data_IF_466704676022
#
_entry.id   IF_466704676022
#
_cell.length_a   1.000
_cell.length_b   1.000
_cell.length_c   1.000
_cell.angle_alpha   90.00
_cell.angle_beta   90.00
_cell.angle_gamma   90.00
#
_symmetry.space_group_name_H-M   'P 1'
#
loop_
_entity.id
_entity.type
_entity.pdbx_description
1 polymer ?
#
# COMPACT_ATOMS: atom_id res chain seq x y z
N UNK A 1 1.86 21.77 3.46
CA UNK A 1 2.25 19.99 4.13
C UNK A 1 1.05 19.05 3.52
N UNK A 2 0.07 18.56 4.00
CA UNK A 2 -0.59 17.65 3.75
C UNK A 2 -1.05 18.03 2.51
N UNK A 3 -1.73 19.11 2.34
CA UNK A 3 -2.51 19.07 0.91
C UNK A 3 -1.89 19.60 -0.08
N UNK A 4 0.03 19.84 -0.14
CA UNK A 4 0.55 19.88 -1.28
C UNK A 4 1.32 18.31 -1.58
N UNK A 5 1.15 17.13 -0.72
CA UNK A 5 1.55 15.65 -0.20
C UNK A 5 0.60 15.51 -1.56
N UNK A 6 -0.96 15.72 -1.08
CA UNK A 6 -2.07 15.33 -2.10
C UNK A 6 -1.84 15.48 -3.26
N UNK A 7 -1.62 16.67 -3.57
CA UNK A 7 -1.55 17.58 -5.09
C UNK A 7 -0.05 16.79 -5.59
N UNK A 8 0.44 16.45 -5.29
CA UNK A 8 2.02 15.69 -5.62
C UNK A 8 1.57 14.73 -6.22
N UNK A 9 0.74 13.67 -5.20
CA UNK A 9 0.38 12.07 -5.56
C UNK A 9 -0.98 12.18 -6.43
N UNK A 10 -1.73 12.76 -6.39
CA UNK A 10 -2.83 13.33 -7.72
C UNK A 10 -1.87 13.66 -9.32
N UNK A 11 -1.33 14.04 -9.07
CA UNK A 11 -0.03 14.44 -10.66
C UNK A 11 0.73 13.15 -10.47
N UNK A 12 1.17 12.69 -9.92
CA UNK A 12 1.99 11.23 -9.98
C UNK A 12 1.42 10.25 -10.10
N UNK A 13 0.24 9.91 -9.75
CA UNK A 13 -0.45 9.01 -10.16
C UNK A 13 -1.52 8.73 -11.25
N UNK A 14 -2.09 10.04 -11.89
CA UNK A 14 -1.87 10.21 -13.08
C UNK A 14 -1.18 9.99 -14.15
N UNK A 15 0.00 10.46 -14.24
CA UNK A 15 1.13 10.78 -15.08
C UNK A 15 1.73 9.25 -15.20
N UNK A 16 2.01 8.29 -14.17
CA UNK A 16 2.03 6.86 -13.27
C UNK A 16 2.00 6.30 -14.88
N UNK A 17 3.29 5.50 -15.64
CA UNK A 17 3.22 4.38 -16.64
C UNK A 17 4.28 3.18 -16.43
N UNK A 18 3.70 2.16 -16.06
CA UNK A 18 4.20 1.10 -15.41
C UNK A 18 4.75 -0.01 -16.92
N UNK A 19 5.85 0.18 -16.32
CA UNK A 19 7.17 -0.33 -17.32
C UNK A 19 6.61 -1.79 -18.27
N UNK A 20 6.45 -1.60 -19.75
CA UNK A 20 5.81 -3.39 -20.09
C UNK A 20 6.70 -4.17 -19.50
N UNK A 21 8.05 -4.24 -19.36
CA UNK A 21 8.64 -5.40 -19.22
C UNK A 21 8.71 -6.01 -17.66
N UNK A 22 7.77 -5.08 -17.00
CA UNK A 22 7.33 -5.26 -15.65
C UNK A 22 5.75 -5.95 -15.16
N UNK A 23 4.92 -5.93 -16.17
CA UNK A 23 3.77 -6.28 -16.36
C UNK A 23 3.46 -7.75 -15.48
N UNK A 24 3.94 -8.66 -16.32
CA UNK A 24 4.08 -9.96 -16.11
C UNK A 24 4.02 -9.87 -14.36
N UNK A 25 5.08 -9.28 -14.02
CA UNK A 25 5.38 -9.57 -12.65
C UNK A 25 4.68 -8.51 -12.09
N UNK A 26 4.19 -7.61 -12.02
CA UNK A 26 3.08 -7.02 -10.98
C UNK A 26 2.17 -7.98 -11.33
N UNK A 27 1.34 -8.09 -12.33
CA UNK A 27 0.54 -9.30 -12.33
C UNK A 27 0.55 -10.40 -11.18
N UNK A 28 1.66 -11.68 -11.52
CA UNK A 28 1.74 -12.58 -10.33
C UNK A 28 1.79 -11.62 -9.02
N UNK A 29 2.16 -10.16 -8.83
CA UNK A 29 2.03 -9.96 -7.00
C UNK A 29 0.15 -9.50 -7.03
N UNK A 30 -0.72 -9.11 -8.34
CA UNK A 30 -1.69 -8.93 -7.70
C UNK A 30 -2.23 -10.53 -7.91
N UNK A 31 -2.03 -11.43 -8.66
CA UNK A 31 -2.79 -12.78 -8.48
C UNK A 31 -2.51 -13.29 -6.49
N UNK A 32 -1.49 -12.67 -6.21
CA UNK A 32 -1.03 -13.32 -4.70
C UNK A 32 -1.77 -12.44 -3.78
N UNK A 33 -2.08 -11.13 -3.89
CA UNK A 33 -3.07 -10.23 -3.08
C UNK A 33 -4.32 -11.01 -3.22
N UNK A 34 -5.02 -11.40 -4.37
CA UNK A 34 -6.09 -11.92 -4.70
C UNK A 34 -6.22 -12.96 -4.20
N UNK A 35 -5.37 -14.14 -3.86
CA UNK A 35 -5.72 -15.42 -2.94
C UNK A 35 -5.91 -14.97 -2.00
N UNK A 36 -5.37 -13.69 -0.93
CA UNK A 36 -5.69 -13.75 0.00
C UNK A 36 -6.92 -12.72 0.41
N UNK A 37 -7.36 -12.44 -0.51
CA UNK A 37 -8.71 -11.38 -0.44
C UNK A 37 -9.74 -11.70 0.45
N UNK A 38 -10.18 -12.86 0.32
CA UNK A 38 -11.41 -12.98 1.56
C UNK A 38 -11.09 -12.79 3.65
N UNK A 39 -9.74 -13.36 3.55
CA UNK A 39 -9.07 -12.97 4.90
C UNK A 39 -8.64 -11.45 4.83
N UNK A 40 -8.33 -10.33 4.15
CA UNK A 40 -8.35 -9.13 3.80
C UNK A 40 -9.77 -8.59 4.25
N UNK A 41 -10.57 -9.14 3.12
CA UNK A 41 -12.20 -8.87 3.71
C UNK A 41 -12.35 -8.92 5.11
N UNK A 42 -12.14 -10.56 5.42
CA UNK A 42 -12.72 -10.14 6.94
C UNK A 42 -11.94 -9.20 8.02
N UNK A 43 -10.78 -8.72 7.56
CA UNK A 43 -10.09 -7.68 8.44
C UNK A 43 -10.53 -6.40 8.10
N UNK A 44 -10.91 -6.06 6.79
CA UNK A 44 -12.02 -4.94 6.77
C UNK A 44 -13.17 -4.81 6.97
N UNK A 45 -13.81 -6.25 7.38
CA UNK A 45 -14.82 -5.83 8.24
C UNK A 45 -14.91 -5.35 9.33
N UNK A 46 -13.32 -5.43 9.78
CA UNK A 46 -13.20 -4.98 11.81
C UNK A 46 -12.80 -4.15 11.83
N UNK A 47 -11.98 -3.55 10.38
CA UNK A 47 -11.18 -2.24 10.74
C UNK A 47 -11.69 -1.41 10.01
N UNK A 48 -12.31 -1.45 9.11
CA UNK A 48 -12.44 -0.49 8.20
C UNK A 48 -12.05 0.10 6.77
N UNK A 49 -10.62 -0.70 6.97
CA UNK A 49 -9.37 -0.41 6.01
C UNK A 49 -9.47 -1.46 4.80
N UNK A 50 -9.82 -0.88 3.45
CA UNK A 50 -9.69 -1.46 2.58
C UNK A 50 -9.39 -2.64 2.42
N UNK A 51 -9.44 -3.96 1.84
CA UNK A 51 -9.15 -4.96 2.09
C UNK A 51 -7.69 -5.11 1.09
N UNK A 52 -8.30 -4.38 -0.46
CA UNK A 52 -6.41 -4.46 -1.01
C UNK A 52 -5.60 -3.45 -0.42
N UNK A 53 -5.63 -2.11 0.42
CA UNK A 53 -4.72 -1.59 1.05
C UNK A 53 -3.98 -2.51 1.99
N UNK A 54 -4.55 -3.38 2.69
CA UNK A 54 -4.10 -4.46 3.64
C UNK A 54 -3.23 -5.34 2.99
N UNK A 55 -3.90 -6.09 1.77
CA UNK A 55 -2.84 -6.46 0.92
C UNK A 55 -2.00 -6.21 0.35
N UNK A 56 -1.64 -4.75 -0.12
CA UNK A 56 -0.64 -3.87 -0.47
C UNK A 56 0.20 -3.71 0.55
N UNK A 57 -0.43 -3.56 1.81
CA UNK A 57 1.10 -3.16 2.96
C UNK A 57 0.99 -4.65 3.48
N UNK A 58 0.83 -5.76 3.05
CA UNK A 58 0.96 -7.51 3.22
C UNK A 58 2.04 -8.01 2.13
N UNK A 59 1.56 -7.28 0.54
CA UNK A 59 2.73 -7.89 0.11
C UNK A 59 4.42 -7.18 0.69
N UNK A 60 4.04 -5.50 0.75
CA UNK A 60 5.11 -4.78 0.94
C UNK A 60 6.26 -5.35 1.99
N UNK A 61 5.23 -5.35 3.30
CA UNK A 61 6.26 -6.01 4.42
C UNK A 61 6.68 -7.56 4.23
N UNK A 62 5.89 -8.49 3.50
CA UNK A 62 6.09 -10.03 3.86
C UNK A 62 6.01 -10.91 2.28
N UNK A 63 5.63 -9.83 1.69
CA UNK A 63 5.30 -11.14 0.33
C UNK A 63 4.32 -11.86 -0.05
N UNK A 64 3.06 -10.84 1.01
CA UNK A 64 1.86 -11.97 1.29
C UNK A 64 1.85 -13.42 1.86
N UNK A 65 3.32 -13.11 3.07
CA UNK A 65 3.19 -14.43 3.20
C UNK A 65 2.54 -14.84 4.95
N UNK A 66 1.42 -15.19 5.10
CA UNK A 66 0.14 -15.28 6.64
C UNK A 66 0.91 -16.02 7.29
N UNK A 67 2.17 -16.26 7.46
CA UNK A 67 3.24 -16.71 8.50
C UNK A 67 4.00 -16.22 9.31
N UNK A 68 3.52 -14.61 8.91
CA UNK A 68 4.32 -13.42 9.45
C UNK A 68 3.81 -11.95 9.79
N UNK A 69 4.10 -11.04 10.71
CA UNK A 69 3.33 -9.81 10.71
C UNK A 69 3.54 -9.33 9.45
N UNK A 70 2.27 -8.67 9.88
CA UNK A 70 2.11 -7.17 8.53
C UNK A 70 2.79 -5.85 9.48
N UNK A 71 2.73 -5.92 10.59
CA UNK A 71 4.31 -4.61 10.55
C UNK A 71 5.11 -4.76 9.80
N UNK A 72 6.30 -5.77 9.80
CA UNK A 72 7.30 -5.58 8.98
C UNK A 72 7.82 -6.95 8.82
N UNK A 73 7.24 -8.05 8.67
CA UNK A 73 7.49 -9.35 7.99
C UNK A 73 8.08 -10.39 8.70
N UNK A 74 8.34 -9.79 10.09
CA UNK A 74 8.91 -10.62 11.36
C UNK A 74 7.94 -11.86 11.61
N UNK A 75 8.22 -13.68 11.78
CA UNK A 75 7.79 -14.24 12.18
C UNK A 75 6.55 -14.05 13.55
N UNK A 76 5.47 -14.38 12.51
CA UNK A 76 3.80 -14.98 13.59
C UNK A 76 4.43 -15.69 14.94
N UNK A 77 5.55 -16.13 15.09
CA UNK A 77 6.27 -17.24 16.48
C UNK A 77 6.54 -16.21 17.97
N UNK A 78 6.35 -15.04 17.70
CA UNK A 78 7.10 -13.83 18.68
C UNK A 78 6.71 -12.65 18.64
N UNK A 79 7.37 -11.62 18.90
CA UNK A 79 6.84 -10.48 19.15
C UNK A 79 7.72 -9.63 17.82
N UNK A 80 7.58 -8.77 17.31
CA UNK A 80 8.76 -8.14 16.14
C UNK A 80 9.62 -7.59 17.21
N UNK A 81 10.47 -7.78 16.25
CA UNK A 81 12.06 -7.26 16.83
C UNK A 81 12.75 -6.48 15.95
N UNK A 82 12.37 -6.60 14.44
CA UNK A 82 12.28 -5.15 13.53
C UNK A 82 11.48 -3.90 14.60
N UNK A 83 12.05 -3.11 14.06
CA UNK A 83 10.86 -1.90 14.24
C UNK A 83 9.73 -1.63 13.25
N UNK A 84 8.69 -1.59 13.90
CA UNK A 84 8.25 -1.20 15.63
C UNK A 84 8.23 -2.52 15.86
N UNK A 85 9.24 -2.12 17.47
CA UNK A 85 9.33 -3.71 18.34
C UNK A 85 8.21 -4.16 18.95
N UNK A 86 7.96 -4.81 19.75
CA UNK A 86 7.04 -5.67 21.13
C UNK A 86 5.85 -5.53 20.26
N UNK A 87 5.38 -5.61 19.23
CA UNK A 87 4.13 -5.87 18.23
C UNK A 87 3.95 -7.64 18.29
N UNK A 88 2.30 -7.83 18.33
CA UNK A 88 1.32 -7.09 19.12
C UNK A 88 1.77 -6.69 20.48
N UNK A 89 1.40 -5.80 20.99
CA UNK A 89 1.44 -5.65 22.76
C UNK A 89 0.59 -6.50 23.49
N UNK A 90 -0.85 -6.72 22.97
CA UNK A 90 -1.46 -7.58 23.40
C UNK A 90 -1.84 -8.97 23.02
N UNK A 91 -2.08 -10.00 23.84
CA UNK A 91 -2.25 -11.72 23.44
C UNK A 91 -0.71 -12.17 23.82
N UNK A 92 -0.71 -13.20 23.13
CA UNK A 92 0.49 -14.06 23.29
C UNK A 92 0.75 -15.01 22.26
N UNK A 93 2.51 -15.01 21.46
CA UNK A 93 2.66 -16.00 20.59
C UNK A 93 2.55 -17.38 20.51
N UNK A 94 2.25 -17.86 19.91
CA UNK A 94 2.33 -17.61 18.41
C UNK A 94 1.05 -16.69 18.03
N UNK A 95 1.08 -15.70 17.50
CA UNK A 95 0.22 -14.56 16.70
C UNK A 95 -0.68 -14.88 15.80
N UNK A 96 -2.16 -15.02 15.39
CA UNK A 96 -2.87 -14.91 13.76
C UNK A 96 -1.83 -13.85 13.21
N UNK A 97 -1.97 -14.29 11.96
CA UNK A 97 -1.69 -12.73 10.42
C UNK A 97 -2.79 -11.60 11.33
N UNK A 98 -4.20 -12.09 11.44
CA UNK A 98 -5.49 -11.39 11.62
C UNK A 98 -5.27 -10.79 13.27
N UNK A 99 -4.85 -11.17 14.18
CA UNK A 99 -4.37 -10.69 15.59
C UNK A 99 -3.13 -9.43 14.87
N UNK A 100 -2.23 -9.80 14.20
CA UNK A 100 -1.18 -8.96 13.79
C UNK A 100 -1.35 -7.42 13.38
N UNK A 101 -2.27 -8.09 12.31
CA UNK A 101 -2.75 -7.08 11.24
C UNK A 101 -3.82 -6.15 11.58
N UNK A 102 -4.47 -6.40 12.52
CA UNK A 102 -5.07 -5.20 13.80
C UNK A 102 -4.44 -4.56 14.43
N UNK A 103 -3.46 -4.96 15.04
CA UNK A 103 -2.23 -4.34 15.50
C UNK A 103 -1.76 -3.61 14.78
N UNK A 104 -1.41 -3.69 13.75
CA UNK A 104 -0.21 -2.97 13.01
C UNK A 104 -1.26 -1.84 12.22
N UNK A 105 -2.34 -1.77 11.75
CA UNK A 105 -3.55 -0.76 11.34
C UNK A 105 -3.75 0.22 12.45
N UNK A 106 -4.12 -0.75 13.34
CA UNK A 106 -4.33 0.34 14.75
C UNK A 106 -2.99 1.27 15.10
N UNK A 107 -1.94 0.65 15.04
CA UNK A 107 -0.55 1.03 15.50
C UNK A 107 0.01 2.55 14.57
N UNK A 108 -0.61 2.50 13.39
CA UNK A 108 -0.80 3.36 12.07
C UNK A 108 -1.99 4.17 11.87
N UNK A 109 -3.01 4.44 13.16
CA UNK A 109 -4.27 4.99 13.19
C UNK A 109 -5.23 4.66 11.83
N UNK A 110 -4.53 3.42 10.84
CA UNK A 110 -5.36 3.77 9.56
C UNK A 110 -7.15 3.06 10.15
N UNK A 111 -7.65 2.63 11.21
CA UNK A 111 -9.32 2.49 11.39
C UNK A 111 -9.70 3.82 11.86
N UNK A 112 -8.86 5.00 11.80
CA UNK A 112 -9.57 5.74 12.16
C UNK A 112 -9.75 6.67 10.88
N UNK A 113 -9.37 6.29 9.72
CA UNK A 113 -9.07 7.34 7.92
C UNK A 113 -10.71 6.36 7.41
N UNK A 114 -11.31 7.93 7.03
CA UNK A 114 -13.02 7.60 6.17
C UNK A 114 -12.22 7.95 4.51
N UNK A 115 -11.00 8.67 4.34
CA UNK A 115 -11.05 9.09 3.10
C UNK A 115 -9.89 8.48 2.37
N UNK A 116 -10.10 6.85 1.75
CA UNK A 116 -10.21 6.43 0.52
C UNK A 116 -9.48 6.42 -0.53
N UNK A 117 -9.57 7.95 -1.24
CA UNK A 117 -9.08 8.46 -2.03
C UNK A 117 -7.73 8.18 -2.59
N UNK A 118 -7.18 7.32 -3.60
CA UNK A 118 -5.83 7.26 -4.29
C UNK A 118 -4.71 7.87 -3.69
N UNK A 119 -4.78 8.85 -3.75
CA UNK A 119 -3.36 9.75 -3.26
C UNK A 119 -3.72 9.83 -1.73
N UNK A 120 -5.17 9.75 -0.63
CA UNK A 120 -4.50 9.38 0.44
C UNK A 120 -4.12 8.21 1.01
N UNK A 121 -4.31 7.00 0.14
CA UNK A 121 -3.63 5.78 0.29
C UNK A 121 -2.64 5.87 0.03
N UNK A 122 -1.75 6.30 -1.20
CA UNK A 122 -0.69 6.95 -1.46
C UNK A 122 0.20 7.51 -0.20
N UNK A 123 -0.31 8.74 0.45
CA UNK A 123 -0.10 9.41 1.73
C UNK A 123 0.50 8.62 2.69
N UNK A 124 -0.70 6.96 3.28
CA UNK A 124 -0.77 6.16 4.35
C UNK A 124 0.28 5.45 4.20
N UNK A 125 0.45 4.85 2.62
CA UNK A 125 1.20 3.87 2.68
C UNK A 125 3.17 4.47 2.45
N UNK A 126 3.02 5.40 2.09
CA UNK A 126 4.46 6.10 2.01
C UNK A 126 5.05 6.74 3.68
N UNK A 127 3.99 7.19 4.36
CA UNK A 127 4.04 7.34 5.95
C UNK A 127 3.87 5.58 6.75
N UNK A 128 3.39 4.51 6.38
CA UNK A 128 3.58 2.94 6.79
C UNK A 128 5.36 2.96 6.92
N UNK A 129 5.96 3.21 5.40
CA UNK A 129 7.42 2.80 5.20
C UNK A 129 8.40 3.64 5.76
N UNK A 130 7.89 5.00 5.93
CA UNK A 130 8.34 6.27 5.96
C UNK A 130 8.74 7.15 5.21
N UNK A 131 8.87 8.68 5.54
CA UNK A 131 8.91 9.87 4.71
C UNK A 131 9.85 10.36 3.81
N UNK A 132 11.15 9.74 4.67
CA UNK A 132 12.72 10.13 4.39
C UNK A 132 12.77 10.63 2.67
N UNK A 133 11.99 10.07 1.94
CA UNK A 133 12.62 9.99 0.80
C UNK A 133 12.22 11.90 0.09
N UNK A 134 10.81 12.16 0.63
CA UNK A 134 10.82 13.56 0.62
C UNK A 134 11.04 14.97 1.14
N UNK A 135 11.96 13.83 2.09
CA UNK A 135 12.26 15.24 3.11
C UNK A 135 14.07 15.48 2.77
N UNK A 136 14.46 14.20 2.19
CA UNK A 136 15.65 13.99 2.79
C UNK A 136 16.05 13.88 0.88
N UNK A 137 15.75 14.06 -0.06
CA UNK A 137 16.19 13.76 -1.73
C UNK A 137 15.13 14.51 -2.40
N UNK A 138 16.46 14.23 -3.46
CA UNK A 138 14.99 15.10 -5.24
C UNK A 138 14.61 13.82 -5.83
N UNK A 139 13.94 12.64 -5.17
CA UNK A 139 13.96 11.80 -6.08
C UNK A 139 12.27 11.07 -5.67
N UNK A 140 11.63 10.18 -6.34
CA UNK A 140 9.86 9.76 -5.99
C UNK A 140 10.70 8.94 -4.81
N UNK A 141 9.97 8.44 -3.97
CA UNK A 141 10.22 6.79 -3.44
C UNK A 141 9.76 5.89 -4.06
N UNK A 142 11.26 5.01 -4.39
CA UNK A 142 11.03 3.93 -5.03
C UNK A 142 9.83 2.58 -4.27
N UNK A 143 9.78 2.98 -2.86
CA UNK A 143 8.69 2.50 -2.29
C UNK A 143 6.94 2.55 -2.83
N UNK A 144 6.99 3.43 -3.46
CA UNK A 144 5.84 3.81 -4.25
C UNK A 144 5.92 3.57 -5.91
N UNK A 145 6.79 3.49 -6.37
CA UNK A 145 7.02 4.43 -7.67
C UNK A 145 8.11 3.12 -8.39
N UNK A 146 8.29 2.80 -8.13
CA UNK A 146 9.60 1.65 -8.74
C UNK A 146 8.74 0.59 -9.48
N UNK A 147 9.50 0.25 -10.66
CA UNK A 147 9.00 -0.54 -12.36
C UNK A 147 7.97 0.46 -12.87
N UNK A 148 8.26 2.18 -12.55
CA UNK A 148 7.13 2.86 -13.47
C UNK A 148 8.26 3.72 -14.02
N UNK A 149 7.83 4.37 -14.92
CA UNK A 149 8.53 5.93 -15.51
C UNK A 149 8.80 6.85 -14.73
N UNK A 150 8.26 6.69 -13.31
CA UNK A 150 8.39 7.79 -12.13
C UNK A 150 9.94 7.29 -11.35
N UNK A 151 10.51 6.56 -11.51
CA UNK A 151 11.61 6.21 -10.95
C UNK A 151 12.16 5.45 -11.78
N UNK A 152 13.48 5.75 -11.58
CA UNK A 152 14.83 5.52 -12.33
C UNK A 152 16.09 4.94 -11.30
N UNK A 153 16.69 5.25 -10.35
CA UNK A 153 17.58 4.66 -9.24
C UNK A 153 17.49 5.87 -8.22
N UNK A 154 18.22 5.69 -7.11
CA UNK A 154 18.56 5.89 -5.95
C UNK A 154 17.61 5.38 -4.53
N UNK A 155 18.18 4.68 -3.53
CA UNK A 155 17.16 3.61 -2.54
C UNK A 155 18.06 4.30 -1.15
N UNK A 156 17.41 4.37 0.19
CA UNK A 156 18.21 3.54 1.49
C UNK A 156 18.18 2.41 1.30
N UNK A 157 19.37 1.95 1.29
CA UNK A 157 19.61 0.24 1.45
C UNK A 157 19.69 -0.13 3.20
N UNK A 158 20.15 1.18 3.74
CA UNK A 158 19.51 0.56 5.40
C UNK A 158 18.97 1.69 5.61
N UNK A 159 18.65 1.82 7.43
CA UNK A 159 18.28 2.77 7.61
C UNK A 159 18.96 4.42 8.13
N UNK A 160 18.72 4.94 7.46
CA UNK A 160 19.61 6.57 6.94
C UNK A 160 20.65 6.33 5.77
N UNK A 161 20.95 5.06 5.39
CA UNK A 161 22.19 4.84 4.19
C UNK A 161 21.47 4.97 2.91
N UNK A 162 21.54 6.31 2.48
CA UNK A 162 20.99 6.75 0.96
C UNK A 162 22.21 6.05 0.05
N UNK A 163 21.81 5.72 -0.99
CA UNK A 163 22.29 5.30 -1.89
C UNK A 163 21.80 6.03 -3.20
N UNK A 164 22.45 6.74 -4.08
CA UNK A 164 21.81 7.52 -5.16
C UNK A 164 21.61 6.44 -6.72
N UNK A 165 22.80 5.27 -6.19
CA UNK A 165 22.92 4.79 -7.50
C UNK A 165 22.27 3.11 -7.25
N UNK A 166 21.89 2.43 -6.45
CA UNK A 166 21.22 1.31 -5.94
C UNK A 166 19.48 1.49 -6.46
N UNK A 167 19.70 0.33 -6.72
CA UNK A 167 18.47 0.57 -7.98
C UNK A 167 17.24 -0.51 -6.76
N UNK A 168 16.06 -0.66 -6.90
CA UNK A 168 15.24 -1.02 -6.42
C UNK A 168 14.62 -2.43 -7.16
N UNK A 169 14.64 -3.07 -6.50
CA UNK A 169 13.86 -5.00 -6.99
C UNK A 169 13.06 -5.02 -7.46
N UNK A 170 12.08 -4.49 -6.25
CA UNK A 170 10.96 -4.50 -5.33
C UNK A 170 9.62 -3.39 -6.19
N UNK A 171 8.58 -3.88 -6.94
CA UNK A 171 7.84 -3.28 -7.42
C UNK A 171 6.98 -2.17 -6.30
N UNK A 172 6.61 -1.27 -6.80
CA UNK A 172 6.69 -0.19 -5.78
C UNK A 172 4.90 -0.10 -5.75
N UNK A 173 4.46 0.32 -4.53
CA UNK A 173 2.83 -0.02 -3.70
C UNK A 173 1.78 0.92 -4.74
N UNK A 174 2.26 2.16 -5.44
CA UNK A 174 1.88 3.01 -5.99
C UNK A 174 1.64 1.91 -7.52
N UNK A 175 2.65 1.48 -8.07
CA UNK A 175 2.38 0.59 -9.15
C UNK A 175 1.59 -0.62 -9.22
N UNK A 176 1.61 -1.23 -7.91
CA UNK A 176 0.69 -2.48 -7.24
C UNK A 176 -0.79 -1.66 -7.36
N UNK A 177 -0.78 -0.66 -6.48
CA UNK A 177 -2.38 -0.10 -6.47
C UNK A 177 -3.33 -0.06 -7.66
N UNK A 178 -2.26 0.68 -8.36
CA UNK A 178 -2.98 1.10 -10.07
C UNK A 178 -3.15 -0.38 -10.51
N UNK A 179 -2.62 -1.47 -10.60
CA UNK A 179 -2.85 -2.80 -11.41
C UNK A 179 -3.70 -3.57 -10.61
N UNK A 180 -4.06 -3.41 -9.01
CA UNK A 180 -5.48 -4.27 -7.96
C UNK A 180 -6.48 -3.54 -8.34
N UNK A 181 -6.59 -2.30 -8.69
CA UNK A 181 -7.49 -1.48 -9.33
C UNK A 181 -7.95 -1.74 -10.24
N UNK A 182 -7.55 -1.69 -11.33
CA UNK A 182 -7.77 -2.16 -12.67
C UNK A 182 -8.62 -3.44 -12.35
N UNK A 183 -7.74 -4.47 -12.28
CA UNK A 183 -7.92 -5.72 -12.42
C UNK A 183 -9.04 -6.60 -11.45
N UNK A 184 -9.14 -5.87 -10.48
CA UNK A 184 -10.69 -5.78 -9.95
C UNK A 184 -11.94 -4.86 -9.98
N UNK A 185 -11.75 -4.32 -10.53
CA UNK A 185 -12.66 -2.97 -11.60
C UNK A 185 -12.99 -2.51 -10.11
N UNK A 186 -11.77 -1.83 -9.41
CA UNK A 186 -11.97 -0.86 -7.81
C UNK A 186 -11.97 0.47 -8.75
N UNK A 187 -11.88 1.17 -9.92
CA UNK A 187 -12.63 2.22 -9.84
C UNK A 187 -13.64 2.45 -10.78
N UNK A 188 -14.43 3.38 -9.99
CA UNK A 188 -16.07 3.91 -10.76
C UNK A 188 -15.58 4.54 -11.93
N UNK A 189 -16.02 5.03 -12.94
CA UNK A 189 -15.95 5.50 -14.03
C UNK A 189 -17.35 6.44 -14.10
N UNK A 190 -17.40 7.58 -13.07
CA UNK A 190 -18.74 8.40 -13.43
C UNK A 190 -18.88 8.87 -14.46
N UNK A 191 -19.25 8.77 -15.51
CA UNK A 191 -19.67 9.26 -17.14
C UNK A 191 -19.93 10.67 -16.54
N UNK A 192 -19.65 12.10 -16.81
CA UNK A 192 -20.69 12.42 -16.58
C UNK A 192 -21.49 13.08 -17.54
N UNK A 193 -22.68 12.60 -17.87
CA UNK A 193 -23.46 13.05 -19.09
C UNK A 193 -23.46 14.74 -19.53
N UNK A 194 -22.44 15.29 -20.02
CA UNK A 194 -22.34 16.42 -20.21
C UNK A 194 -21.76 17.52 -19.58
N UNK A 195 -19.99 17.40 -20.92
CA UNK A 195 -19.53 18.74 -20.98
C UNK A 195 -18.43 18.85 -20.18
N UNK A 196 -17.05 18.61 -20.38
CA UNK A 196 -15.85 18.54 -19.48
C UNK A 196 -15.44 17.18 -19.05
N UNK A 197 -14.21 15.99 -19.57
CA UNK A 197 -14.11 14.94 -18.93
C UNK A 197 -13.27 15.39 -17.57
N UNK A 198 -13.97 15.70 -16.47
CA UNK A 198 -13.06 15.69 -15.64
C UNK A 198 -12.91 13.85 -14.88
N UNK A 199 -12.12 12.91 -15.28
CA UNK A 199 -11.27 12.00 -14.66
C UNK A 199 -11.30 12.85 -13.44
N UNK A 200 -12.51 12.68 -12.61
CA UNK A 200 -12.16 12.32 -10.82
C UNK A 200 -12.68 10.29 -10.64
N UNK A 201 -11.08 10.09 -10.58
CA UNK A 201 -11.67 8.10 -9.90
C UNK A 201 -11.97 8.57 -8.44
N UNK A 202 -13.11 8.22 -8.39
CA UNK A 202 -13.81 8.34 -6.67
C UNK A 202 -13.98 6.50 -6.68
N UNK A 203 -12.71 5.93 -5.69
CA UNK A 203 -13.10 4.89 -5.08
C UNK A 203 -14.68 5.08 -4.16
N UNK A 204 -15.54 4.75 -5.02
CA UNK A 204 -16.65 4.63 -3.82
C UNK A 204 -17.05 2.51 -3.23
N UNK A 205 -16.91 2.53 -2.16
CA UNK A 205 -17.41 1.35 -1.39
C UNK A 205 -18.55 1.15 -1.15
N UNK A 206 -19.15 0.24 -2.16
CA UNK A 206 -21.00 -0.51 -1.93
C UNK A 206 -20.59 -1.06 -0.43
N UNK A 207 -21.25 -0.22 0.40
CA UNK A 207 -21.19 -0.97 1.82
C UNK A 207 -22.55 -2.22 1.55
N UNK A 208 -22.07 -2.99 1.15
CA UNK A 208 -22.99 -4.48 0.91
C UNK A 208 -23.67 -4.71 2.52
N UNK A 209 -23.90 -3.98 3.47
CA UNK A 209 -24.77 -5.02 4.41
C UNK A 209 -25.02 -6.43 4.02
N UNK A 210 -24.61 -7.47 3.85
CA UNK A 210 -25.99 -8.30 3.69
C UNK A 210 -27.01 -8.96 5.01
N UNK A 211 -28.44 -8.84 4.55
CA UNK A 211 -29.13 -9.42 5.04
C UNK A 211 -28.88 -10.59 6.21
#
# INVERSE_FOLDING_TARGET
MVNEYFKSYVDLFSRMTVNNDKKKFIDAIVAKINLGKARYQGLQAITGVPWFVIGLIHYMEANCDFTKHLHNGDPLSARTIKYPAGYPREGKPPFTFEQSAVSAIKKQNMHKVDDWSVPNILLLLEQYNGMGYRDKTNINSPYLWSFSNLYTKGKYVADNKYDPNAVSKQAGAGVILKRVLEVNNLITVSVATGGSLIVAAAIFFLIFNAE
#
